data_IF_197386862591
#
_entry.id   IF_197386862591
#
_cell.length_a   1.000
_cell.length_b   1.000
_cell.length_c   1.000
_cell.angle_alpha   90.00
_cell.angle_beta   90.00
_cell.angle_gamma   90.00
#
_symmetry.space_group_name_H-M   'P 1'
#
loop_
_entity.id
_entity.type
_entity.pdbx_description
1 polymer ?
#
# COMPACT_ATOMS: atom_id res chain seq x y z
N UNK A 1 12.05 9.50 0.61
CA UNK A 1 12.17 10.99 0.56
C UNK A 1 10.40 11.44 0.32
N UNK A 2 9.63 12.16 1.18
CA UNK A 2 8.65 12.75 1.19
C UNK A 2 8.63 13.62 -0.14
N UNK A 3 7.91 13.30 -1.46
CA UNK A 3 8.08 14.55 -2.40
C UNK A 3 6.75 15.09 -2.63
N UNK A 4 5.64 14.14 -2.74
CA UNK A 4 4.52 14.74 -2.76
C UNK A 4 4.15 14.94 -4.09
N UNK A 5 4.22 16.02 -4.36
CA UNK A 5 3.94 17.04 -5.57
C UNK A 5 5.49 17.92 -6.22
N UNK A 6 5.94 18.16 -7.05
CA UNK A 6 6.98 19.27 -7.01
C UNK A 6 6.28 20.57 -7.87
N UNK A 7 4.89 20.42 -8.24
CA UNK A 7 4.10 21.67 -9.06
C UNK A 7 4.02 22.18 -7.76
N UNK A 8 4.06 23.96 -7.51
CA UNK A 8 4.01 24.51 -6.62
C UNK A 8 2.90 25.09 -5.33
N UNK A 9 1.87 25.25 -6.99
CA UNK A 9 0.77 25.24 -6.65
C UNK A 9 0.01 24.65 -5.43
N UNK A 10 0.31 23.05 -6.10
CA UNK A 10 -0.37 21.79 -5.27
C UNK A 10 0.54 21.44 -4.15
N UNK A 11 1.51 22.28 -4.00
CA UNK A 11 2.59 21.91 -2.78
C UNK A 11 1.93 22.94 -1.90
N UNK A 12 1.83 24.52 -2.32
CA UNK A 12 1.11 25.51 -1.23
C UNK A 12 -0.11 25.40 -0.69
N UNK A 13 -1.30 24.76 -1.79
CA UNK A 13 -2.24 23.85 -1.13
C UNK A 13 -2.14 23.02 -0.22
N UNK A 14 -0.74 22.37 0.27
CA UNK A 14 -1.04 21.08 1.27
C UNK A 14 -0.15 21.65 1.58
N UNK A 15 -0.15 22.96 1.69
CA UNK A 15 1.12 23.70 3.36
C UNK A 15 2.78 23.09 3.32
N UNK A 16 3.19 22.86 2.03
CA UNK A 16 4.09 21.73 1.83
C UNK A 16 5.61 22.56 1.07
N UNK A 17 5.92 23.89 1.12
CA UNK A 17 6.48 24.32 0.62
C UNK A 17 8.18 23.57 0.39
N UNK A 18 8.38 23.01 -0.59
CA UNK A 18 9.68 22.02 -1.20
C UNK A 18 10.01 21.86 -2.40
N UNK A 19 10.83 22.94 -2.54
CA UNK A 19 11.36 23.02 -3.60
C UNK A 19 12.29 21.57 -4.36
N UNK A 20 12.36 21.47 -6.03
CA UNK A 20 12.71 20.55 -6.52
C UNK A 20 13.79 20.58 -6.69
N UNK A 21 14.54 21.86 -6.39
CA UNK A 21 16.43 21.64 -6.27
C UNK A 21 16.56 21.40 -4.73
N UNK A 22 15.63 21.55 -3.64
CA UNK A 22 15.61 20.81 -1.92
C UNK A 22 15.76 19.85 -2.41
N UNK A 23 15.09 18.97 -3.03
CA UNK A 23 14.79 17.73 -2.74
C UNK A 23 15.83 16.72 -3.92
N UNK A 24 16.46 17.46 -5.12
CA UNK A 24 17.63 17.00 -6.03
C UNK A 24 18.57 17.24 -4.91
N UNK A 25 18.84 18.14 -4.75
CA UNK A 25 20.23 18.48 -3.72
C UNK A 25 20.35 17.23 -2.21
N UNK A 26 19.22 17.09 -1.84
CA UNK A 26 19.04 15.81 -0.62
C UNK A 26 19.22 14.38 -1.04
N UNK A 27 18.75 14.20 -2.24
CA UNK A 27 18.99 12.99 -2.86
C UNK A 27 20.59 12.44 -3.58
N UNK A 28 20.92 13.91 -3.77
CA UNK A 28 22.88 13.52 -4.84
C UNK A 28 23.41 13.80 -3.24
N UNK A 29 23.49 14.49 -2.46
CA UNK A 29 24.27 13.98 -1.27
C UNK A 29 24.00 12.17 -0.53
N UNK A 30 22.73 11.99 -0.66
CA UNK A 30 22.73 10.55 -0.32
C UNK A 30 22.79 9.28 -1.22
N UNK A 31 23.10 9.41 -2.60
CA UNK A 31 23.51 8.90 -3.64
C UNK A 31 25.22 9.03 -3.11
N UNK A 32 25.63 10.38 -3.24
CA UNK A 32 26.87 10.75 -2.68
C UNK A 32 27.57 9.58 -1.66
N UNK A 33 26.68 9.81 -0.24
CA UNK A 33 27.42 8.72 0.25
C UNK A 33 26.99 7.19 0.48
N UNK A 34 26.24 7.11 -0.77
CA UNK A 34 26.51 5.70 -0.49
C UNK A 34 25.03 4.59 -0.22
N UNK A 35 23.81 5.66 -0.05
CA UNK A 35 22.36 4.93 0.58
C UNK A 35 22.31 3.70 -0.98
N UNK A 36 21.30 2.86 -0.38
CA UNK A 36 20.67 1.99 -1.13
C UNK A 36 19.43 1.99 -0.96
N UNK A 37 18.48 2.05 -2.14
CA UNK A 37 16.91 1.41 -2.16
C UNK A 37 16.32 2.72 -1.48
N UNK A 38 17.01 3.84 -1.93
CA UNK A 38 16.35 5.17 -1.94
C UNK A 38 15.09 5.40 -2.19
N UNK A 39 13.94 5.40 -1.75
CA UNK A 39 12.39 5.68 -1.94
C UNK A 39 12.22 6.77 -1.93
N UNK A 40 10.85 7.58 -3.26
CA UNK A 40 10.68 8.65 -3.19
C UNK A 40 9.11 8.61 -3.37
N UNK A 41 8.42 9.09 -2.20
CA UNK A 41 7.00 9.40 -2.20
C UNK A 41 6.56 10.23 -3.00
N UNK A 42 5.21 10.14 -3.49
CA UNK A 42 4.79 10.95 -4.58
C UNK A 42 2.79 10.49 -3.89
N UNK A 43 2.35 11.34 -4.54
CA UNK A 43 0.24 11.34 -4.22
C UNK A 43 -0.17 12.00 -5.40
N UNK A 44 -1.16 10.83 -5.60
CA UNK A 44 -1.77 11.66 -6.83
C UNK A 44 -3.18 11.81 -5.80
N UNK A 45 -4.12 12.78 -6.91
CA UNK A 45 -5.18 13.13 -5.99
C UNK A 45 -5.35 14.03 -5.12
N UNK A 46 -3.84 14.99 -4.77
CA UNK A 46 -3.74 15.94 -4.77
C UNK A 46 -4.51 17.16 -4.98
N UNK A 47 -5.25 18.39 -4.35
CA UNK A 47 -5.88 19.60 -4.43
C UNK A 47 -4.62 20.30 -5.60
N UNK A 48 -5.85 20.95 -6.55
CA UNK A 48 -5.40 21.88 -8.07
C UNK A 48 -4.27 20.75 -8.75
N UNK A 49 -4.11 19.57 -8.35
CA UNK A 49 -3.42 18.68 -9.17
C UNK A 49 -4.34 18.16 -10.56
N UNK A 50 -3.71 18.11 -11.67
CA UNK A 50 -4.34 17.63 -12.96
C UNK A 50 -2.82 16.83 -13.37
N UNK A 51 -3.67 16.07 -14.69
CA UNK A 51 -3.17 15.13 -15.36
C UNK A 51 -1.51 15.63 -15.76
N UNK A 52 -1.91 16.88 -16.60
CA UNK A 52 -0.51 17.80 -16.97
C UNK A 52 0.50 18.08 -16.12
N UNK A 53 0.03 18.73 -14.99
CA UNK A 53 1.12 19.00 -14.02
C UNK A 53 1.63 17.61 -13.29
N UNK A 54 0.91 16.96 -12.79
CA UNK A 54 1.30 15.71 -12.23
C UNK A 54 2.21 15.11 -13.16
N UNK A 55 2.34 14.86 -14.77
CA UNK A 55 3.07 14.39 -15.97
C UNK A 55 4.37 14.98 -15.24
N UNK A 56 4.61 16.59 -15.16
CA UNK A 56 5.36 17.00 -15.47
C UNK A 56 6.51 16.64 -13.74
N UNK A 57 5.93 16.58 -12.93
CA UNK A 57 6.67 15.76 -11.21
C UNK A 57 6.78 14.51 -12.14
N UNK A 58 6.08 13.29 -12.74
CA UNK A 58 7.05 12.11 -13.09
C UNK A 58 8.14 11.89 -13.77
N UNK A 59 7.88 13.24 -14.47
CA UNK A 59 9.39 13.24 -15.58
C UNK A 59 10.56 13.59 -14.42
N UNK A 60 9.97 14.48 -13.77
CA UNK A 60 11.45 15.16 -13.07
C UNK A 60 11.40 13.89 -11.52
N UNK A 61 11.00 13.52 -11.33
CA UNK A 61 11.14 12.04 -10.47
C UNK A 61 11.88 11.40 -11.69
N UNK A 62 11.70 10.53 -12.43
CA UNK A 62 11.94 9.75 -13.63
C UNK A 62 13.70 10.31 -13.90
N UNK A 63 14.07 11.72 -14.13
CA UNK A 63 14.97 12.19 -14.46
C UNK A 63 16.02 12.02 -13.24
N UNK A 64 15.75 11.98 -12.10
CA UNK A 64 16.35 11.60 -10.82
C UNK A 64 16.55 10.25 -10.22
N UNK A 65 15.68 9.11 -11.34
CA UNK A 65 15.85 7.96 -10.92
C UNK A 65 16.00 7.18 -9.80
N UNK A 66 15.13 7.40 -8.78
CA UNK A 66 15.09 6.91 -7.43
C UNK A 66 14.98 5.44 -7.32
N UNK A 67 15.75 4.75 -6.59
CA UNK A 67 16.04 3.35 -6.89
C UNK A 67 14.15 2.80 -6.09
N UNK A 68 13.73 3.13 -5.44
CA UNK A 68 11.94 2.76 -5.43
C UNK A 68 11.22 4.15 -5.63
N UNK A 69 10.01 4.14 -5.75
CA UNK A 69 8.75 4.90 -5.87
C UNK A 69 7.47 4.83 -4.63
N UNK A 70 6.91 4.83 -4.36
CA UNK A 70 5.35 4.83 -3.59
C UNK A 70 4.15 6.09 -3.94
N UNK A 71 3.39 6.04 -5.08
CA UNK A 71 2.62 6.68 -5.35
C UNK A 71 1.00 6.59 -4.78
N UNK A 72 1.02 6.64 -3.50
CA UNK A 72 -0.31 7.03 -2.75
C UNK A 72 -1.24 7.92 -3.55
N UNK A 73 -2.19 6.91 -2.90
CA UNK A 73 -3.84 7.39 -3.48
C UNK A 73 -4.28 8.88 -2.37
N UNK A 74 -4.18 9.97 -2.48
CA UNK A 74 -4.76 10.79 -1.01
C UNK A 74 -6.05 11.20 -0.83
N UNK A 75 -6.00 10.24 0.02
CA UNK A 75 -7.61 9.94 1.22
C UNK A 75 -7.95 11.21 1.68
N UNK A 76 -8.79 11.58 1.75
CA UNK A 76 -9.81 12.98 1.55
C UNK A 76 -10.80 12.45 3.32
N UNK A 77 -10.71 12.08 4.05
CA UNK A 77 -11.25 11.79 5.52
C UNK A 77 -11.54 13.07 6.10
N UNK A 78 -12.35 13.86 6.05
CA UNK A 78 -12.36 15.60 6.70
C UNK A 78 -12.53 14.88 8.10
N UNK A 79 -13.69 14.02 8.18
CA UNK A 79 -14.18 13.53 9.82
C UNK A 79 -13.15 12.71 10.78
N UNK A 80 -12.00 12.65 10.21
CA UNK A 80 -10.97 12.06 10.73
C UNK A 80 -10.05 12.89 11.03
N UNK A 81 -9.88 13.96 9.99
CA UNK A 81 -8.69 15.00 10.15
C UNK A 81 -8.99 16.39 9.85
N UNK A 82 -9.80 17.10 11.25
CA UNK A 82 -9.69 18.27 10.82
C UNK A 82 -9.71 19.02 10.65
N UNK A 83 -8.46 19.21 10.52
CA UNK A 83 -7.11 20.39 9.94
C UNK A 83 -7.17 20.21 8.78
N UNK A 84 -7.33 18.75 7.46
CA UNK A 84 -7.64 18.59 6.68
C UNK A 84 -9.02 19.71 6.01
N UNK A 85 -9.98 19.57 6.57
CA UNK A 85 -11.35 20.24 6.55
C UNK A 85 -11.55 21.45 6.32
N UNK A 86 -10.46 22.04 7.66
CA UNK A 86 -10.21 23.78 7.33
C UNK A 86 -9.71 24.10 6.24
N UNK A 87 -8.41 22.93 5.31
CA UNK A 87 -7.47 23.42 5.53
C UNK A 87 -7.24 23.11 3.35
N UNK A 88 -8.22 22.37 3.09
CA UNK A 88 -8.55 21.82 1.82
C UNK A 88 -9.93 22.66 1.29
N UNK A 89 -10.17 22.87 0.20
CA UNK A 89 -11.13 23.49 -0.66
C UNK A 89 -11.54 22.08 -1.39
N UNK A 90 -12.71 21.42 -1.37
CA UNK A 90 -13.24 20.15 -1.29
C UNK A 90 -13.43 20.16 -3.70
N UNK A 91 -13.72 21.83 -4.09
CA UNK A 91 -13.76 22.13 -5.55
C UNK A 91 -12.66 21.69 -6.10
N UNK A 92 -11.40 21.49 -5.38
CA UNK A 92 -10.00 21.68 -6.08
C UNK A 92 -9.54 20.62 -6.19
N UNK A 93 -10.08 19.50 -5.64
CA UNK A 93 -9.65 18.28 -5.86
C UNK A 93 -10.30 17.23 -6.63
N UNK A 94 -9.40 16.43 -7.30
CA UNK A 94 -9.59 15.86 -8.45
C UNK A 94 -10.66 15.43 -8.76
N UNK A 95 -11.83 14.91 -9.55
CA UNK A 95 -12.81 14.37 -9.68
C UNK A 95 -12.33 12.19 -9.38
N UNK A 96 -12.80 11.57 -9.06
CA UNK A 96 -12.69 10.42 -9.24
C UNK A 96 -12.25 9.95 -10.51
N UNK A 97 -13.21 10.07 -11.58
CA UNK A 97 -12.38 10.22 -12.89
C UNK A 97 -10.82 10.50 -13.34
N UNK A 98 -10.76 11.78 -12.76
CA UNK A 98 -9.35 12.45 -12.74
C UNK A 98 -8.22 11.22 -12.13
N UNK A 99 -8.99 10.65 -10.86
CA UNK A 99 -7.63 10.69 -10.04
C UNK A 99 -7.43 9.22 -10.48
N UNK A 100 -8.62 8.37 -11.24
CA UNK A 100 -8.07 6.98 -11.89
C UNK A 100 -7.17 7.38 -13.08
N UNK A 101 -7.32 8.31 -13.65
CA UNK A 101 -6.68 8.60 -14.83
C UNK A 101 -5.10 9.18 -14.62
N UNK A 102 -4.93 9.86 -13.66
CA UNK A 102 -3.66 10.27 -12.77
C UNK A 102 -2.87 8.74 -12.35
N UNK A 103 -3.69 7.65 -11.77
CA UNK A 103 -2.86 6.57 -11.52
C UNK A 103 -2.65 5.69 -12.44
N UNK A 104 -3.11 5.80 -13.28
CA UNK A 104 -2.87 5.13 -14.79
C UNK A 104 -2.01 5.76 -15.52
N UNK A 105 -1.70 6.83 -15.92
CA UNK A 105 -0.60 7.44 -16.11
C UNK A 105 0.69 6.99 -15.30
N UNK A 106 0.63 7.04 -13.84
CA UNK A 106 1.70 6.81 -13.23
C UNK A 106 1.81 5.64 -13.12
N UNK A 107 1.30 4.46 -13.50
CA UNK A 107 1.38 3.11 -14.02
C UNK A 107 2.31 3.24 -15.36
N UNK A 108 1.40 4.08 -16.37
CA UNK A 108 2.29 3.53 -17.61
C UNK A 108 3.50 4.30 -17.65
N UNK A 109 3.48 5.43 -17.02
CA UNK A 109 4.61 6.20 -17.15
C UNK A 109 5.82 5.19 -16.08
N UNK A 110 6.21 4.66 -14.83
CA UNK A 110 7.05 4.36 -14.55
C UNK A 110 7.59 2.73 -14.80
N UNK A 111 6.31 2.31 -15.44
CA UNK A 111 6.87 1.27 -16.47
C UNK A 111 7.16 0.97 -17.22
N UNK A 112 7.04 2.29 -18.47
CA UNK A 112 7.80 2.68 -19.29
C UNK A 112 9.12 3.39 -19.01
N UNK A 113 9.45 4.00 -17.75
CA UNK A 113 10.79 4.40 -17.67
C UNK A 113 11.71 2.83 -16.95
N UNK A 114 10.80 1.74 -16.94
CA UNK A 114 11.61 0.49 -16.83
C UNK A 114 11.81 -0.28 -15.33
N UNK A 115 10.46 0.58 -14.17
CA UNK A 115 10.46 0.33 -12.83
C UNK A 115 9.53 -0.71 -13.42
N UNK A 116 9.81 -1.77 -11.97
CA UNK A 116 8.72 -3.07 -11.80
C UNK A 116 7.80 -2.59 -11.05
N UNK A 117 6.39 -2.70 -11.78
CA UNK A 117 5.51 -2.72 -10.68
C UNK A 117 5.50 -3.95 -9.63
N UNK A 118 6.09 -3.28 -8.08
CA UNK A 118 5.93 -4.40 -7.07
C UNK A 118 4.59 -4.79 -6.76
N UNK A 119 3.22 -3.58 -6.18
CA UNK A 119 2.42 -4.06 -6.32
C UNK A 119 1.59 -2.81 -5.43
N UNK A 120 -0.05 -2.85 -5.60
CA UNK A 120 -0.56 -1.54 -5.55
C UNK A 120 -0.27 -0.32 -5.95
N UNK A 121 0.32 0.48 -5.02
CA UNK A 121 1.41 1.80 -5.36
C UNK A 121 2.78 1.89 -5.33
N UNK A 122 3.51 0.44 -5.84
CA UNK A 122 4.83 0.50 -5.57
C UNK A 122 5.51 0.31 -6.32
N UNK A 123 6.66 0.79 -6.65
CA UNK A 123 7.51 0.72 -8.21
C UNK A 123 9.15 0.61 -7.43
N UNK A 124 10.09 -0.55 -8.28
CA UNK A 124 11.14 -0.34 -8.05
C UNK A 124 12.13 -0.62 -9.24
N UNK A 125 13.63 -0.42 -9.58
CA UNK A 125 13.92 -0.88 -10.40
C UNK A 125 14.10 -2.70 -10.49
N UNK A 126 14.07 -3.03 -11.59
CA UNK A 126 14.32 -4.29 -11.94
C UNK A 126 15.11 -5.30 -10.96
N UNK A 127 16.80 -4.36 -10.56
CA UNK A 127 17.78 -5.10 -9.74
C UNK A 127 17.30 -4.57 -8.32
N UNK A 128 16.27 -4.10 -7.75
CA UNK A 128 16.10 -3.68 -6.51
C UNK A 128 15.73 -5.46 -5.71
N UNK A 129 15.47 -5.17 -4.45
CA UNK A 129 15.33 -6.58 -3.79
C UNK A 129 14.18 -6.92 -3.99
N UNK A 130 13.54 -5.82 -3.94
CA UNK A 130 11.68 -6.17 -3.87
C UNK A 130 11.45 -6.34 -5.74
N UNK A 131 12.05 -6.38 -6.54
CA UNK A 131 11.35 -6.65 -7.48
C UNK A 131 11.91 -7.99 -7.93
N UNK A 132 13.47 -8.53 -7.63
CA UNK A 132 13.82 -9.53 -7.37
C UNK A 132 13.34 -11.12 -6.29
N UNK A 133 12.68 -10.39 -5.15
CA UNK A 133 11.81 -11.27 -4.31
C UNK A 133 10.13 -11.20 -4.89
N UNK A 134 9.97 -10.43 -5.46
CA UNK A 134 8.61 -10.62 -6.12
C UNK A 134 8.54 -11.36 -7.31
N UNK A 135 9.47 -11.66 -8.49
CA UNK A 135 9.59 -12.59 -9.01
C UNK A 135 10.31 -13.86 -8.82
N UNK A 136 10.80 -13.72 -7.59
CA UNK A 136 11.20 -15.44 -6.40
C UNK A 136 10.01 -15.77 -5.70
N UNK A 137 8.93 -15.04 -6.02
CA UNK A 137 7.66 -15.45 -4.74
C UNK A 137 8.55 -15.24 -3.32
N UNK A 138 8.93 -14.55 -2.94
CA UNK A 138 9.95 -14.37 -1.50
C UNK A 138 9.57 -12.91 -1.00
N UNK A 139 8.38 -11.88 -2.04
CA UNK A 139 7.84 -10.83 -1.51
C UNK A 139 6.71 -10.95 -0.25
N UNK A 140 7.22 -10.12 0.88
CA UNK A 140 6.37 -9.99 2.21
C UNK A 140 6.02 -8.51 1.87
N UNK A 141 4.78 -8.33 2.62
CA UNK A 141 4.40 -7.27 3.41
C UNK A 141 4.11 -6.89 4.45
N UNK A 142 4.74 -5.78 5.11
CA UNK A 142 3.95 -5.67 6.60
C UNK A 142 3.50 -4.61 6.97
N UNK A 143 3.57 -3.62 8.40
CA UNK A 143 2.56 -1.88 8.16
C UNK A 143 3.62 -1.37 7.65
N UNK A 144 4.92 -1.23 7.08
CA UNK A 144 5.87 -0.28 6.62
C UNK A 144 5.82 -0.24 5.00
N UNK A 145 5.17 -1.51 4.38
CA UNK A 145 5.62 -1.97 3.17
C UNK A 145 5.95 -2.92 3.02
N UNK A 146 6.08 -3.20 1.29
CA UNK A 146 6.74 -3.91 0.88
C UNK A 146 8.75 -4.59 1.51
N UNK A 147 8.76 -5.39 1.36
CA UNK A 147 9.80 -6.15 2.24
C UNK A 147 10.27 -7.44 1.66
N UNK A 148 11.31 -7.96 2.14
CA UNK A 148 12.04 -9.66 2.01
C UNK A 148 12.07 -10.17 3.00
N UNK A 149 11.77 -9.36 4.10
CA UNK A 149 12.05 -9.80 5.42
C UNK A 149 10.60 -10.32 6.07
N UNK A 150 10.51 -11.85 5.92
CA UNK A 150 9.60 -12.86 6.01
C UNK A 150 10.12 -13.48 7.40
N UNK A 151 8.67 -13.79 8.19
CA UNK A 151 8.86 -14.38 9.54
C UNK A 151 9.42 -13.67 10.47
N UNK A 152 9.38 -12.55 10.38
CA UNK A 152 10.10 -11.84 11.50
C UNK A 152 9.46 -10.95 12.76
N UNK A 153 9.34 -10.79 13.67
CA UNK A 153 8.69 -10.62 14.69
C UNK A 153 9.29 -8.63 14.62
N UNK A 154 8.32 -8.21 14.67
CA UNK A 154 7.78 -6.62 13.97
C UNK A 154 8.09 -5.93 15.40
N UNK A 155 9.07 -5.33 16.19
CA UNK A 155 8.86 -4.59 17.53
C UNK A 155 8.64 -2.91 17.07
N UNK A 156 7.57 -1.92 17.45
CA UNK A 156 6.79 -0.69 17.01
C UNK A 156 7.61 -0.14 17.97
N UNK A 157 8.39 0.56 18.17
CA UNK A 157 9.04 1.82 19.35
C UNK A 157 8.05 2.95 18.90
N UNK A 158 7.50 4.03 19.83
CA UNK A 158 6.96 5.42 20.20
C UNK A 158 5.72 5.27 20.14
N UNK A 159 5.34 6.70 20.21
CA UNK A 159 3.60 6.92 19.68
C UNK A 159 2.94 6.01 18.74
N UNK A 160 1.66 5.54 18.75
CA UNK A 160 1.10 4.85 18.21
C UNK A 160 1.67 3.72 17.12
N UNK A 161 2.90 3.25 17.69
CA UNK A 161 3.38 2.23 16.44
C UNK A 161 2.83 0.80 17.15
N UNK A 162 3.58 0.07 16.28
CA UNK A 162 2.31 -1.25 15.60
C UNK A 162 3.43 -2.26 16.02
N UNK A 163 3.20 -3.56 16.64
CA UNK A 163 4.18 -4.73 16.90
C UNK A 163 3.01 -5.63 16.09
N UNK A 164 4.04 -6.59 15.51
CA UNK A 164 3.53 -8.24 14.89
C UNK A 164 4.42 -9.16 15.56
N UNK A 165 4.06 -10.00 15.95
CA UNK A 165 4.54 -11.52 16.70
C UNK A 165 4.04 -12.20 15.88
N UNK A 166 3.83 -12.17 15.01
CA UNK A 166 3.18 -13.56 13.76
C UNK A 166 1.68 -14.18 14.29
N UNK A 167 1.51 -13.94 15.43
CA UNK A 167 0.10 -14.73 16.24
C UNK A 167 -0.85 -13.51 16.89
N UNK A 168 -0.15 -12.28 16.78
CA UNK A 168 -0.58 -11.26 17.65
C UNK A 168 0.05 -9.77 17.02
N UNK A 169 -1.05 -8.62 16.94
CA UNK A 169 -0.42 -7.24 16.60
C UNK A 169 -1.20 -6.61 18.25
N UNK A 170 0.00 -5.93 18.39
CA UNK A 170 -0.10 -4.86 19.36
C UNK A 170 0.36 -3.32 19.23
N UNK A 171 -0.29 -2.30 19.85
CA UNK A 171 -0.60 -0.81 19.27
C UNK A 171 -0.19 -0.02 20.91
N UNK A 172 0.89 0.56 20.78
CA UNK A 172 1.59 1.81 21.74
C UNK A 172 0.54 2.87 21.75
N UNK A 173 0.20 3.55 23.01
CA UNK A 173 -0.53 4.79 22.92
C UNK A 173 -0.57 5.92 21.83
N UNK A 174 -2.07 5.82 21.53
CA UNK A 174 -1.69 6.92 19.93
C UNK A 174 -1.60 8.20 20.44
N UNK A 175 -2.15 8.80 21.85
CA UNK A 175 -1.82 10.19 22.82
C UNK A 175 0.01 9.74 23.33
N UNK A 176 -0.13 11.40 23.23
CA UNK A 176 1.70 11.34 23.55
C UNK A 176 1.94 11.57 24.56
N UNK A 177 0.68 12.30 25.64
CA UNK A 177 0.92 12.37 26.88
C UNK A 177 1.06 11.04 27.40
N UNK A 178 -0.33 9.91 27.04
CA UNK A 178 -0.76 8.69 27.75
C UNK A 178 0.75 7.91 27.27
N UNK A 179 1.53 8.39 26.49
CA UNK A 179 2.55 7.41 25.63
C UNK A 179 3.57 7.63 26.78
N UNK A 180 4.07 8.81 26.99
CA UNK A 180 5.32 9.58 28.38
C UNK A 180 4.98 9.22 29.24
N UNK A 181 3.99 8.92 29.53
CA UNK A 181 3.65 8.52 30.84
C UNK A 181 3.94 6.97 31.17
N UNK A 182 4.20 6.47 30.22
CA UNK A 182 4.15 4.79 30.35
C UNK A 182 5.81 4.43 29.91
N UNK A 183 6.75 5.39 29.66
CA UNK A 183 7.63 5.64 28.67
C UNK A 183 9.06 4.44 29.72
N UNK A 184 8.96 4.10 30.80
CA UNK A 184 9.66 3.29 31.96
C UNK A 184 9.32 2.23 31.89
N UNK A 185 7.82 1.79 31.49
CA UNK A 185 6.85 0.53 31.53
C UNK A 185 6.02 0.28 30.80
N UNK A 186 6.61 0.12 29.27
CA UNK A 186 5.59 0.55 28.01
C UNK A 186 4.44 -0.77 28.11
N UNK A 187 3.12 -0.06 27.87
CA UNK A 187 2.10 -1.10 28.20
C UNK A 187 1.51 -0.87 26.77
N UNK A 188 0.99 -1.34 25.81
CA UNK A 188 -0.03 -1.34 24.67
C UNK A 188 -1.12 -0.86 24.92
N UNK A 189 -2.52 -0.05 24.48
CA UNK A 189 -2.99 0.43 24.34
C UNK A 189 -4.52 -0.52 24.13
N UNK A 190 -3.85 -1.31 22.84
CA UNK A 190 -5.10 -2.53 22.24
C UNK A 190 -3.68 -3.35 21.63
N UNK A 191 -4.49 -4.71 21.75
CA UNK A 191 -3.74 -6.00 20.58
C UNK A 191 -4.72 -6.78 20.28
N UNK A 192 -4.03 -7.86 19.31
CA UNK A 192 -5.35 -8.61 18.39
C UNK A 192 -4.31 -9.91 18.35
N UNK A 193 -4.96 -11.18 19.57
CA UNK A 193 -4.39 -12.57 18.83
C UNK A 193 -5.16 -13.01 18.08
N UNK A 194 -4.53 -13.65 16.93
CA UNK A 194 -5.03 -14.09 15.75
C UNK A 194 -5.02 -15.48 16.09
N UNK A 195 -6.47 -15.82 15.83
CA UNK A 195 -6.54 -17.49 15.75
C UNK A 195 -5.54 -18.26 14.04
N UNK A 196 -6.66 -19.32 14.34
CA UNK A 196 -5.80 -20.25 13.20
C UNK A 196 -6.45 -20.07 12.07
N UNK A 197 -7.65 -19.60 12.32
CA UNK A 197 -8.62 -19.02 10.93
C UNK A 197 -7.88 -17.87 10.48
N UNK A 198 -7.94 -16.90 11.37
CA UNK A 198 -7.00 -15.31 11.10
C UNK A 198 -5.59 -15.39 10.39
N UNK A 199 -5.21 -16.26 11.03
CA UNK A 199 -3.43 -15.83 10.22
C UNK A 199 -3.71 -16.94 9.07
N UNK A 200 -4.33 -17.82 9.27
CA UNK A 200 -4.50 -18.30 7.28
C UNK A 200 -5.34 -17.56 6.57
N UNK A 201 -6.26 -16.98 6.79
CA UNK A 201 -6.75 -15.98 6.00
C UNK A 201 -6.06 -14.47 5.97
N UNK A 202 -5.27 -14.29 6.85
CA UNK A 202 -3.77 -13.50 6.29
C UNK A 202 -2.73 -13.79 5.43
N UNK A 203 -2.18 -14.92 5.71
CA UNK A 203 -1.76 -15.69 4.41
C UNK A 203 -2.28 -15.38 3.44
N UNK A 204 -3.57 -16.10 3.23
CA UNK A 204 -4.18 -15.85 1.80
C UNK A 204 -4.16 -14.90 1.27
N UNK A 205 -4.62 -13.55 1.90
CA UNK A 205 -4.68 -12.08 1.69
C UNK A 205 -3.14 -11.71 1.21
N UNK A 206 -1.95 -12.23 2.10
CA UNK A 206 -0.61 -12.03 1.44
C UNK A 206 -0.33 -12.05 0.34
N UNK A 207 -0.60 -13.51 -0.02
CA UNK A 207 -0.12 -14.14 -1.35
C UNK A 207 -1.06 -13.29 -2.48
N UNK A 208 -1.90 -13.18 -2.03
CA UNK A 208 -2.59 -12.55 -3.45
C UNK A 208 -1.92 -10.81 -3.43
N UNK A 209 -1.90 -10.17 -2.47
CA UNK A 209 -1.51 -9.18 -2.55
C UNK A 209 0.05 -8.73 -2.23
N UNK A 210 1.21 -9.61 -2.43
CA UNK A 210 2.39 -9.55 -2.50
C UNK A 210 2.65 -10.34 -4.41
N UNK A 211 1.87 -11.16 -4.92
CA UNK A 211 2.26 -11.96 -5.87
C UNK A 211 0.91 -11.90 -6.79
N UNK A 212 -0.37 -11.38 -6.87
CA UNK A 212 -1.24 -11.35 -7.39
C UNK A 212 -1.63 -12.58 -7.63
N UNK A 213 -1.32 -13.94 -7.43
CA UNK A 213 -1.60 -15.17 -7.42
C UNK A 213 -1.73 -16.15 -6.25
N UNK A 214 -2.79 -16.79 -5.58
CA UNK A 214 -3.05 -17.82 -4.87
C UNK A 214 -2.83 -18.99 -5.37
N UNK A 215 -2.11 -19.63 -4.89
CA UNK A 215 -1.89 -21.50 -5.10
C UNK A 215 -2.28 -22.19 -4.12
N UNK A 216 -3.24 -22.97 -4.64
CA UNK A 216 -3.77 -23.80 -3.32
C UNK A 216 -2.85 -25.09 -2.87
N UNK A 217 -1.98 -25.18 -3.39
CA UNK A 217 -0.77 -26.41 -3.00
C UNK A 217 0.36 -25.70 -1.93
N UNK A 218 0.32 -24.56 -1.56
CA UNK A 218 1.20 -23.66 -0.70
C UNK A 218 0.51 -23.66 0.67
N UNK A 219 -0.53 -24.21 0.80
CA UNK A 219 -1.65 -24.41 2.05
C UNK A 219 -1.58 -25.64 2.76
N UNK A 220 -1.44 -26.61 2.39
CA UNK A 220 -1.71 -27.77 2.18
C UNK A 220 -1.21 -28.43 3.67
N UNK A 221 -1.86 -28.06 4.68
CA UNK A 221 -1.87 -29.00 5.89
C UNK A 221 -2.66 -30.45 5.89
N UNK A 222 -2.45 -31.08 6.19
CA UNK A 222 -3.24 -32.17 5.95
C UNK A 222 -4.59 -32.61 6.17
N UNK A 223 -5.35 -33.19 5.29
CA UNK A 223 -6.88 -33.16 4.70
C UNK A 223 -7.13 -31.44 4.65
N UNK A 224 -6.29 -30.69 4.26
CA UNK A 224 -7.02 -29.03 3.93
C UNK A 224 -6.97 -29.02 2.46
N UNK A 225 -8.60 -28.74 1.97
CA UNK A 225 -9.39 -28.22 0.76
C UNK A 225 -9.48 -27.28 0.66
N UNK A 226 -8.66 -26.07 -0.37
CA UNK A 226 -8.73 -24.85 0.07
C UNK A 226 -9.96 -23.85 -0.77
N UNK A 227 -10.49 -25.10 -1.84
CA UNK A 227 -12.18 -24.99 -2.02
C UNK A 227 -13.05 -24.93 -1.47
N UNK A 228 -12.91 -26.18 -0.75
CA UNK A 228 -13.97 -26.40 0.37
C UNK A 228 -14.04 -25.30 2.07
N UNK A 229 -12.67 -24.75 2.22
CA UNK A 229 -12.94 -24.22 3.17
C UNK A 229 -12.93 -22.77 2.80
N UNK A 230 -12.74 -22.21 1.78
CA UNK A 230 -12.83 -20.50 1.23
C UNK A 230 -14.61 -20.82 0.71
N UNK A 231 -15.04 -21.50 0.33
CA UNK A 231 -16.53 -21.62 -0.20
C UNK A 231 -17.14 -20.49 -0.70
N UNK A 232 -17.28 -19.85 0.48
CA UNK A 232 -17.53 -18.54 0.48
C UNK A 232 -17.18 -17.25 -0.72
N UNK A 233 -16.25 -17.50 -1.18
CA UNK A 233 -15.19 -16.73 -1.44
C UNK A 233 -15.85 -16.86 -3.10
N UNK A 234 -16.48 -17.51 -3.57
CA UNK A 234 -16.50 -18.52 -5.03
C UNK A 234 -17.48 -17.45 -5.79
N UNK A 235 -18.24 -17.38 -5.20
CA UNK A 235 -19.60 -16.57 -6.07
C UNK A 235 -19.11 -15.40 -6.35
N UNK A 236 -18.52 -14.37 -5.52
CA UNK A 236 -18.00 -13.14 -5.44
C UNK A 236 -16.74 -13.38 -6.66
N UNK A 237 -16.22 -14.29 -6.67
CA UNK A 237 -14.68 -14.57 -7.50
C UNK A 237 -15.30 -14.77 -8.66
N UNK A 238 -16.29 -15.80 -9.15
CA UNK A 238 -17.31 -15.68 -10.21
C UNK A 238 -17.29 -14.67 -11.15
N UNK A 239 -17.89 -13.57 -10.18
CA UNK A 239 -18.42 -12.53 -10.84
C UNK A 239 -16.83 -11.66 -11.15
N UNK A 240 -15.87 -11.46 -10.54
CA UNK A 240 -14.80 -11.36 -10.87
C UNK A 240 -13.98 -11.33 -11.80
N UNK A 241 -13.86 -13.27 -12.26
CA UNK A 241 -13.92 -13.57 -13.32
C UNK A 241 -14.43 -12.92 -14.72
N UNK A 242 -15.88 -12.95 -14.39
CA UNK A 242 -17.13 -12.59 -15.55
C UNK A 242 -16.17 -10.70 -15.97
N UNK A 243 -15.74 -10.38 -14.85
CA UNK A 243 -15.06 -8.70 -15.02
C UNK A 243 -13.95 -8.79 -15.28
N UNK A 244 -13.16 -10.12 -15.68
CA UNK A 244 -11.79 -10.39 -16.51
C UNK A 244 -10.62 -9.98 -15.29
N UNK A 245 -11.31 -9.78 -14.10
CA UNK A 245 -10.33 -9.37 -13.03
C UNK A 245 -9.11 -10.70 -12.21
N UNK A 246 -9.74 -11.82 -12.31
CA UNK A 246 -9.17 -13.09 -11.84
C UNK A 246 -9.41 -14.06 -13.01
N UNK A 247 -8.15 -14.77 -13.00
CA UNK A 247 -7.95 -16.09 -13.85
C UNK A 247 -8.22 -17.42 -12.78
N UNK A 248 -9.43 -18.36 -12.63
CA UNK A 248 -9.61 -19.16 -12.10
C UNK A 248 -9.58 -20.44 -12.89
N UNK A 249 -8.68 -20.85 -11.94
CA UNK A 249 -7.68 -22.32 -12.53
C UNK A 249 -7.68 -23.50 -11.39
N UNK A 250 -8.16 -24.43 -12.19
CA UNK A 250 -8.02 -25.88 -10.64
C UNK A 250 -7.36 -25.96 -9.92
N UNK A 251 -6.50 -25.11 -9.28
CA UNK A 251 -5.21 -25.43 -8.69
C UNK A 251 -4.69 -23.92 -8.09
N UNK A 252 -4.98 -22.75 -8.52
CA UNK A 252 -5.00 -21.25 -8.05
C UNK A 252 -5.94 -20.31 -8.51
N UNK A 253 -5.73 -19.45 -7.93
CA UNK A 253 -6.77 -17.86 -8.37
C UNK A 253 -4.90 -17.25 -8.79
N UNK A 254 -5.45 -16.15 -10.45
CA UNK A 254 -4.69 -15.35 -10.46
C UNK A 254 -4.72 -13.67 -11.15
N UNK A 255 -4.53 -12.96 -10.73
CA UNK A 255 -5.09 -11.59 -10.93
C UNK A 255 -4.71 -11.35 -12.37
N UNK A 256 -5.45 -10.81 -13.00
CA UNK A 256 -4.96 -10.17 -14.42
C UNK A 256 -4.38 -8.72 -14.57
N UNK A 257 -4.04 -8.34 -15.36
CA UNK A 257 -3.44 -6.53 -15.30
C UNK A 257 -4.54 -5.74 -14.80
N UNK A 258 -5.70 -5.71 -15.32
CA UNK A 258 -6.65 -5.53 -14.72
C UNK A 258 -7.08 -5.68 -12.96
N UNK A 259 -6.97 -6.99 -12.53
CA UNK A 259 -6.93 -7.56 -11.45
C UNK A 259 -5.98 -6.61 -10.65
N UNK A 260 -5.07 -6.85 -10.47
CA UNK A 260 -4.01 -6.07 -9.42
C UNK A 260 -4.48 -4.19 -9.43
N UNK A 261 -5.05 -3.87 -10.75
CA UNK A 261 -5.53 -2.27 -10.23
C UNK A 261 -6.87 -2.62 -8.61
N UNK A 262 -7.44 -3.80 -8.81
CA UNK A 262 -8.62 -3.97 -7.71
C UNK A 262 -7.83 -5.17 -6.92
N UNK A 263 -7.01 -5.11 -6.30
CA UNK A 263 -6.22 -6.29 -5.38
C UNK A 263 -6.78 -5.89 -3.68
N UNK A 264 -6.94 -4.73 -3.33
CA UNK A 264 -8.00 -4.65 -2.60
C UNK A 264 -9.42 -5.51 -2.53
N UNK A 265 -10.13 -4.96 -3.27
CA UNK A 265 -11.43 -5.48 -3.57
C UNK A 265 -11.71 -7.23 -4.15
N UNK A 266 -9.95 -7.75 -4.35
CA UNK A 266 -9.92 -9.09 -4.26
C UNK A 266 -9.75 -9.09 -3.37
N UNK A 267 -9.01 -8.72 -2.34
CA UNK A 267 -8.92 -9.47 -0.75
C UNK A 267 -9.78 -9.63 -0.04
N UNK A 268 -11.11 -8.56 -0.59
CA UNK A 268 -12.01 -8.29 0.56
C UNK A 268 -12.80 -9.94 1.15
N UNK A 269 -12.94 -11.00 0.04
CA UNK A 269 -13.72 -11.48 0.33
C UNK A 269 -13.02 -12.31 1.10
N UNK A 270 -11.48 -12.62 1.60
CA UNK A 270 -11.52 -13.35 2.57
C UNK A 270 -11.28 -12.84 3.78
N UNK A 271 -11.41 -11.57 4.20
CA UNK A 271 -11.80 -10.77 5.63
C UNK A 271 -13.36 -11.22 6.32
N UNK A 272 -13.11 -11.97 6.85
CA UNK A 272 -14.33 -12.33 7.68
C UNK A 272 -15.23 -11.38 8.87
N UNK A 273 -14.34 -10.20 8.91
CA UNK A 273 -14.50 -9.36 10.10
C UNK A 273 -15.39 -8.52 9.15
N UNK A 274 -15.46 -8.06 7.25
CA UNK A 274 -16.14 -7.29 6.83
C UNK A 274 -17.53 -7.60 6.85
N UNK A 275 -17.72 -8.61 6.63
CA UNK A 275 -18.91 -9.13 6.52
C UNK A 275 -19.96 -9.47 7.79
N UNK A 276 -19.11 -9.23 9.11
CA UNK A 276 -19.88 -8.74 10.83
C UNK A 276 -19.75 -6.90 11.61
N UNK A 277 -19.50 -6.26 9.88
CA UNK A 277 -19.07 -5.00 10.73
C UNK A 277 -20.73 -4.19 9.70
N UNK A 278 -21.47 -3.26 11.08
CA UNK A 278 -22.18 -2.76 10.39
C UNK A 278 -22.05 -0.88 10.67
N UNK A 279 -20.69 -0.67 10.42
CA UNK A 279 -20.72 0.73 9.92
C UNK A 279 -19.24 0.79 9.21
N UNK A 280 -18.49 1.73 7.97
CA UNK A 280 -17.22 1.54 7.53
C UNK A 280 -16.33 2.10 8.40
N UNK A 281 -15.68 1.21 8.50
CA UNK A 281 -14.08 1.72 9.71
C UNK A 281 -13.00 2.30 8.31
N UNK A 282 -12.84 2.39 7.18
CA UNK A 282 -11.96 2.29 6.62
C UNK A 282 -12.61 3.48 5.11
N UNK A 283 -10.92 3.93 4.52
CA UNK A 283 -10.98 4.79 3.22
C UNK A 283 -11.96 3.66 1.96
N UNK A 284 -12.43 3.90 1.50
CA UNK A 284 -13.40 3.35 0.48
C UNK A 284 -11.86 2.96 -0.58
N UNK A 285 -12.45 2.10 -0.86
CA UNK A 285 -11.99 1.50 -2.02
C UNK A 285 -12.13 2.29 -3.68
N UNK A 286 -11.62 2.24 -4.40
CA UNK A 286 -12.18 3.21 -5.87
C UNK A 286 -12.82 1.87 -6.78
#
# INVERSE_FOLDING_TARGET
FGIQDMDSKVQEAINRKQTAEQSQAAFQVSKKIKYQSINFDLVYGLPLQTRSKFRRTLDAVSKMRPDRLAVYSFAHLPWMFKAHERALRQEDLPSAQEKIGLYLDTVRHFTGEGYVMIGMDHFALPDDELALALKNRTLHRNFMGYTTLHGLAQIGLGVSAISDFGDSYWQNPKDLSEYMEQVFDPKPQRGMKLDPDDQLRREVIERLMCHGEIRFDEFRQNDFDFREYFQEIWKPYEEFAKDGLVLLEPDRIKLTESGHLFMRNLAMPFDRYLQSSSSPRFSQTV
#
